data_IF_266099962647
#
_entry.id   IF_266099962647
#
_cell.length_a   1.000
_cell.length_b   1.000
_cell.length_c   1.000
_cell.angle_alpha   90.00
_cell.angle_beta   90.00
_cell.angle_gamma   90.00
#
_symmetry.space_group_name_H-M   'P 1'
#
loop_
_entity.id
_entity.type
_entity.pdbx_description
1 polymer ?
#
# COMPACT_ATOMS: atom_id res chain seq x y z
N UNK A 1 -22.53 28.11 0.25
CA UNK A 1 -21.47 27.27 -0.64
C UNK A 1 -20.40 27.12 0.04
N UNK A 2 -20.24 25.87 0.90
CA UNK A 2 -18.82 25.72 1.83
C UNK A 2 -18.01 25.48 0.51
N UNK A 3 -17.05 26.07 0.50
CA UNK A 3 -15.24 26.13 -0.25
C UNK A 3 -15.07 24.67 -0.04
N UNK A 4 -14.94 23.99 -1.13
CA UNK A 4 -14.25 22.44 -0.72
C UNK A 4 -12.62 22.96 -0.58
N UNK A 5 -12.04 22.27 0.51
CA UNK A 5 -10.81 22.27 0.75
C UNK A 5 -9.93 21.27 -0.21
N UNK A 6 -9.54 21.80 -1.22
CA UNK A 6 -8.67 21.25 -2.18
C UNK A 6 -7.41 20.75 -1.76
N UNK A 7 -7.07 19.54 -1.73
CA UNK A 7 -5.07 19.01 -1.81
C UNK A 7 -4.88 19.52 -2.89
N UNK A 8 -3.44 19.20 -2.46
CA UNK A 8 -2.37 19.61 -3.95
C UNK A 8 -1.64 18.23 -4.22
N UNK A 9 -2.00 17.16 -4.81
CA UNK A 9 -1.74 16.18 -4.81
C UNK A 9 -0.68 15.71 -6.12
N UNK A 10 0.86 15.70 -5.82
CA UNK A 10 1.91 15.78 -6.71
C UNK A 10 1.94 14.01 -6.97
N UNK A 11 1.39 13.58 -8.20
CA UNK A 11 1.76 11.81 -8.56
C UNK A 11 2.67 11.72 -9.78
N UNK A 12 3.23 10.87 -9.18
CA UNK A 12 4.49 10.24 -10.49
C UNK A 12 3.46 9.56 -11.60
N UNK A 13 3.88 9.60 -13.06
CA UNK A 13 4.06 9.78 -14.01
C UNK A 13 5.22 9.33 -14.99
N UNK A 14 4.57 7.84 -15.48
CA UNK A 14 5.47 7.29 -16.49
C UNK A 14 4.79 6.00 -16.92
N UNK A 15 4.89 6.27 -18.36
CA UNK A 15 4.60 5.10 -19.30
C UNK A 15 6.02 4.74 -20.20
N UNK A 16 6.36 3.71 -19.65
CA UNK A 16 7.79 2.75 -20.52
C UNK A 16 7.67 3.06 -22.27
N UNK A 17 6.19 2.74 -22.63
CA UNK A 17 6.09 3.05 -24.23
C UNK A 17 6.58 4.38 -24.34
N UNK A 18 5.97 5.78 -24.21
CA UNK A 18 6.36 6.79 -24.76
C UNK A 18 7.24 7.41 -23.82
N UNK A 19 7.37 7.51 -22.24
CA UNK A 19 8.08 8.13 -21.38
C UNK A 19 9.48 7.89 -21.31
N UNK A 20 10.60 8.80 -21.70
CA UNK A 20 12.37 8.21 -21.80
C UNK A 20 12.42 7.84 -20.11
N UNK A 21 12.14 9.24 -19.46
CA UNK A 21 12.24 9.04 -17.85
C UNK A 21 10.91 9.64 -17.21
N UNK A 22 10.60 9.44 -15.94
CA UNK A 22 9.45 9.58 -15.11
C UNK A 22 9.63 10.97 -14.69
N UNK A 23 8.33 11.57 -14.29
CA UNK A 23 8.50 12.90 -14.43
C UNK A 23 6.79 13.10 -12.95
N UNK A 24 6.58 14.00 -12.75
CA UNK A 24 5.69 14.29 -11.79
C UNK A 24 4.91 15.76 -12.21
N UNK A 25 3.54 15.29 -12.10
CA UNK A 25 2.21 16.13 -12.46
C UNK A 25 1.33 16.38 -10.94
N UNK A 26 0.85 17.49 -10.72
CA UNK A 26 0.26 18.21 -9.86
C UNK A 26 -1.35 18.36 -10.47
N UNK A 27 -2.08 17.86 -8.87
CA UNK A 27 -3.40 18.09 -8.98
C UNK A 27 -4.03 18.65 -8.21
N UNK A 28 -4.86 19.72 -8.05
CA UNK A 28 -6.15 20.15 -6.97
C UNK A 28 -7.19 19.25 -7.18
N UNK A 29 -7.84 18.79 -5.79
CA UNK A 29 -8.88 17.86 -5.23
C UNK A 29 -9.17 17.79 -4.54
N UNK A 30 -10.82 17.77 -4.33
CA UNK A 30 -11.85 17.65 -2.75
C UNK A 30 -10.51 16.12 -2.13
N UNK A 31 -10.87 16.24 -0.71
CA UNK A 31 -9.72 15.36 -0.17
C UNK A 31 -10.22 14.91 1.30
N UNK A 32 -11.26 15.77 1.57
CA UNK A 32 -11.93 15.71 3.08
C UNK A 32 -13.07 14.46 3.22
N UNK A 33 -12.64 13.67 4.06
CA UNK A 33 -13.22 12.40 4.32
C UNK A 33 -13.07 10.96 2.70
N UNK A 34 -12.03 11.58 1.76
CA UNK A 34 -11.69 10.86 0.84
C UNK A 34 -10.53 9.26 1.37
N UNK A 35 -10.62 8.73 0.74
CA UNK A 35 -9.51 8.22 0.16
C UNK A 35 -8.40 8.27 -0.32
N UNK A 36 -7.29 7.97 -0.41
CA UNK A 36 -6.06 8.13 -1.81
C UNK A 36 -6.99 7.38 -2.56
N UNK A 37 -7.19 6.83 -2.94
CA UNK A 37 -8.22 5.93 -4.33
C UNK A 37 -9.39 6.79 -4.71
N UNK A 38 -10.17 7.29 -3.70
CA UNK A 38 -11.28 8.17 -4.01
C UNK A 38 -10.82 9.67 -5.02
N UNK A 39 -9.63 10.39 -4.67
CA UNK A 39 -8.77 11.10 -4.45
C UNK A 39 -8.26 10.81 -6.28
N UNK A 40 -7.68 9.58 -6.31
CA UNK A 40 -7.24 8.86 -7.74
C UNK A 40 -8.44 8.91 -8.52
N UNK A 41 -9.52 7.97 -8.22
CA UNK A 41 -10.60 8.15 -8.98
C UNK A 41 -11.06 9.68 -9.77
N UNK A 42 -11.20 10.59 -8.65
CA UNK A 42 -11.75 11.79 -8.70
C UNK A 42 -10.85 12.66 -10.18
N UNK A 43 -9.22 11.98 -10.11
CA UNK A 43 -8.35 12.91 -11.18
C UNK A 43 -8.52 12.32 -12.36
N UNK A 44 -8.73 10.76 -12.42
CA UNK A 44 -9.26 10.04 -13.78
C UNK A 44 -10.58 10.27 -14.33
N UNK A 45 -11.62 10.69 -13.50
CA UNK A 45 -12.64 10.69 -13.96
C UNK A 45 -12.36 12.32 -14.57
N UNK A 46 -12.20 13.33 -13.63
CA UNK A 46 -12.50 15.17 -14.00
C UNK A 46 -11.39 15.27 -14.42
N UNK A 47 -10.19 15.35 -14.21
CA UNK A 47 -8.96 15.71 -14.66
C UNK A 47 -7.78 15.17 -15.82
N UNK A 48 -8.09 13.67 -16.09
CA UNK A 48 -6.83 13.19 -16.45
C UNK A 48 -7.23 11.92 -16.84
N UNK A 49 -7.87 11.52 -17.94
CA UNK A 49 -8.08 10.04 -18.02
C UNK A 49 -6.86 9.42 -18.32
N UNK A 50 -5.76 10.08 -19.18
CA UNK A 50 -4.98 8.82 -18.38
C UNK A 50 -3.79 8.06 -17.47
N UNK A 51 -4.22 8.69 -16.43
CA UNK A 51 -3.53 8.36 -15.16
C UNK A 51 -3.92 6.66 -15.19
N UNK A 52 -3.13 5.89 -14.55
CA UNK A 52 -3.10 4.51 -14.55
C UNK A 52 -3.00 4.11 -13.05
N UNK A 53 -3.28 3.55 -12.50
CA UNK A 53 -3.61 3.05 -11.27
C UNK A 53 -4.34 1.49 -11.10
N UNK A 54 -3.84 0.84 -9.93
CA UNK A 54 -4.53 -0.37 -9.74
C UNK A 54 -5.70 -0.62 -8.54
N UNK A 55 -6.70 -1.22 -8.63
CA UNK A 55 -7.73 -1.26 -7.05
C UNK A 55 -8.60 -2.64 -7.66
N UNK A 56 -8.58 -3.81 -6.95
CA UNK A 56 -9.56 -4.74 -7.15
C UNK A 56 -10.52 -5.17 -6.30
N UNK A 57 -11.27 -3.71 -5.40
CA UNK A 57 -12.26 -3.96 -4.40
C UNK A 57 -13.18 -3.49 -5.40
N UNK A 58 -13.77 -4.35 -6.39
CA UNK A 58 -15.30 -4.14 -6.78
C UNK A 58 -16.35 -3.98 -5.89
N UNK A 59 -16.20 -3.10 -4.71
CA UNK A 59 -17.89 -3.31 -3.84
C UNK A 59 -18.11 -3.74 -3.18
N UNK A 60 -17.27 -4.86 -2.70
CA UNK A 60 -17.41 -6.21 -2.00
C UNK A 60 -16.70 -5.84 -0.26
N UNK A 61 -16.52 -4.60 0.11
CA UNK A 61 -15.76 -4.86 1.51
C UNK A 61 -14.18 -5.35 1.29
N UNK A 62 -13.58 -6.19 0.45
CA UNK A 62 -12.44 -6.39 0.85
C UNK A 62 -11.11 -5.57 0.86
N UNK A 63 -11.06 -5.13 1.47
CA UNK A 63 -9.62 -3.94 1.42
C UNK A 63 -8.22 -5.06 1.67
N UNK A 64 -8.13 -6.35 1.28
CA UNK A 64 -7.04 -6.61 2.33
C UNK A 64 -6.16 -7.71 0.20
N UNK A 65 -6.86 -7.32 -0.77
CA UNK A 65 -6.08 -7.45 -1.79
C UNK A 65 -4.73 -6.87 -2.22
N UNK A 66 -4.13 -6.07 -1.19
CA UNK A 66 -2.76 -5.34 -1.31
C UNK A 66 -2.84 -4.49 -3.65
N UNK A 67 -3.57 -4.69 -3.99
CA UNK A 67 -3.22 -4.61 -5.50
C UNK A 67 -3.42 -2.85 -5.67
N UNK A 68 -3.91 -2.31 -4.98
CA UNK A 68 -3.75 -0.64 -4.76
C UNK A 68 -2.90 -0.07 -3.67
N UNK A 69 -1.86 -1.24 -3.62
CA UNK A 69 -0.41 -0.32 -3.01
C UNK A 69 0.38 0.46 -3.50
N UNK A 70 0.77 1.63 -2.74
CA UNK A 70 1.08 3.02 -3.36
C UNK A 70 2.41 3.57 -2.13
N UNK A 71 3.08 4.36 -2.86
CA UNK A 71 3.66 5.12 -1.71
C UNK A 71 2.85 6.57 -1.34
N UNK A 72 2.58 6.70 -0.35
CA UNK A 72 2.09 8.31 -0.07
C UNK A 72 2.76 9.08 0.77
N UNK A 73 3.42 10.22 0.15
CA UNK A 73 4.61 10.73 1.25
C UNK A 73 5.78 10.23 1.61
N UNK A 74 6.08 8.90 0.55
CA UNK A 74 7.17 7.83 0.40
C UNK A 74 6.95 7.39 1.41
N UNK A 75 5.55 7.04 1.72
CA UNK A 75 5.39 5.96 3.11
C UNK A 75 4.15 5.06 2.32
N UNK A 76 4.41 3.20 2.27
CA UNK A 76 3.82 2.80 1.94
C UNK A 76 2.30 2.70 2.71
N UNK A 77 1.33 2.75 1.50
CA UNK A 77 0.27 2.64 1.85
C UNK A 77 -1.15 1.72 0.96
N UNK A 78 -1.85 1.30 1.32
CA UNK A 78 -3.32 1.06 0.12
C UNK A 78 -4.49 2.39 0.05
N UNK A 79 -4.03 2.37 -1.08
CA UNK A 79 -4.47 3.48 -1.40
C UNK A 79 -6.54 3.47 -0.93
N UNK A 80 -7.28 2.77 -0.88
CA UNK A 80 -8.18 2.22 -0.58
C UNK A 80 -8.82 2.32 0.61
N UNK A 81 -7.60 2.26 1.57
CA UNK A 81 -7.57 2.73 3.06
C UNK A 81 -6.94 4.04 3.59
N UNK A 82 -6.06 4.47 3.11
CA UNK A 82 -5.17 6.07 3.21
C UNK A 82 -6.36 6.80 3.12
N UNK A 83 -6.68 7.40 4.08
CA UNK A 83 -6.73 8.40 4.19
C UNK A 83 -6.18 9.92 3.58
N UNK A 84 -6.75 10.70 2.99
CA UNK A 84 -6.04 11.54 1.63
C UNK A 84 -5.89 12.89 2.88
N UNK A 85 -4.75 13.49 2.48
CA UNK A 85 -4.16 14.60 3.19
C UNK A 85 -4.25 15.75 2.33
N UNK A 86 -3.99 16.77 2.64
CA UNK A 86 -3.70 18.02 1.84
C UNK A 86 -2.97 18.12 1.41
N UNK A 87 -1.85 17.76 1.44
CA UNK A 87 -0.46 17.78 0.59
C UNK A 87 -0.19 16.35 0.31
N UNK A 88 0.28 15.66 -0.33
CA UNK A 88 0.37 13.89 -0.91
C UNK A 88 1.18 14.15 -2.20
N UNK A 89 2.35 13.47 -1.73
CA UNK A 89 2.87 12.90 -3.27
C UNK A 89 2.92 11.58 -3.63
N UNK A 90 2.19 10.85 -4.67
CA UNK A 90 2.04 9.32 -4.52
C UNK A 90 2.70 8.76 -5.65
N UNK A 91 3.19 8.00 -5.33
CA UNK A 91 4.46 7.18 -6.05
C UNK A 91 3.88 5.38 -6.17
N UNK A 92 4.35 4.88 -7.28
CA UNK A 92 4.43 3.45 -7.54
C UNK A 92 5.14 2.87 -6.31
N UNK A 93 5.01 1.54 -5.88
CA UNK A 93 5.89 0.90 -4.70
C UNK A 93 7.05 -0.30 -5.43
N UNK A 94 8.18 0.40 -4.89
CA UNK A 94 9.67 0.45 -5.64
C UNK A 94 10.38 -0.52 -5.60
N UNK A 95 9.30 -1.44 -5.14
CA UNK A 95 9.89 -3.54 -5.46
C UNK A 95 9.08 -4.11 -6.02
N UNK A 96 7.91 -3.15 -7.54
CA UNK A 96 7.59 -3.76 -8.37
C UNK A 96 7.62 -3.22 -9.89
N UNK A 97 7.99 -3.84 -10.83
CA UNK A 97 8.22 -3.17 -11.92
C UNK A 97 6.97 -2.15 -12.79
N UNK A 98 7.12 -1.15 -12.70
CA UNK A 98 5.55 -0.03 -12.74
C UNK A 98 5.75 -0.29 -14.44
N UNK A 99 3.75 -1.28 -14.90
CA UNK A 99 3.08 -0.99 -15.83
C UNK A 99 3.32 0.61 -16.53
N UNK A 100 2.82 0.84 -15.85
CA UNK A 100 2.52 2.61 -16.18
C UNK A 100 1.82 3.10 -14.89
N UNK A 101 2.19 4.55 -14.87
CA UNK A 101 2.01 5.60 -13.56
C UNK A 101 2.31 4.88 -12.27
N UNK A 102 1.01 5.15 -11.31
CA UNK A 102 0.98 3.85 -10.07
C UNK A 102 0.56 2.38 -10.41
N UNK A 103 0.45 2.41 -11.55
CA UNK A 103 -0.11 0.98 -11.76
C UNK A 103 1.38 0.06 -11.77
N UNK A 104 1.26 -1.22 -11.18
CA UNK A 104 2.78 -2.07 -10.57
C UNK A 104 2.27 -3.52 -11.48
N UNK A 105 3.64 -4.14 -11.59
CA UNK A 105 3.02 -5.76 -12.16
C UNK A 105 3.00 -6.38 -10.47
N UNK A 106 1.42 -6.63 -9.99
CA UNK A 106 1.21 -7.00 -8.74
C UNK A 106 0.76 -8.32 -8.92
N UNK A 107 0.97 -9.35 -10.41
CA UNK A 107 0.55 -10.51 -10.84
C UNK A 107 2.15 -11.59 -10.08
N UNK A 108 2.77 -10.71 -10.02
CA UNK A 108 4.59 -11.57 -9.18
C UNK A 108 3.84 -12.01 -8.02
N UNK A 109 3.21 -11.44 -7.32
CA UNK A 109 2.56 -11.08 -5.75
C UNK A 109 1.13 -12.30 -5.77
N UNK A 110 0.51 -12.06 -6.45
CA UNK A 110 -0.87 -12.99 -6.58
C UNK A 110 -0.19 -14.75 -6.68
N UNK A 111 0.35 -14.66 -7.63
CA UNK A 111 1.22 -15.75 -7.74
C UNK A 111 2.13 -16.74 -6.60
N UNK A 112 2.94 -15.54 -6.03
CA UNK A 112 3.66 -15.50 -4.74
C UNK A 112 2.58 -16.53 -3.60
N UNK A 113 1.45 -15.20 -3.54
CA UNK A 113 0.34 -15.60 -2.60
C UNK A 113 -0.84 -16.87 -2.65
N UNK A 114 -0.91 -17.73 -3.64
CA UNK A 114 -1.04 -18.89 -3.79
C UNK A 114 -0.34 -20.04 -3.56
N UNK A 115 0.65 -19.85 -3.49
CA UNK A 115 1.83 -20.85 -2.63
C UNK A 115 1.81 -20.32 -1.12
N UNK A 116 1.13 -21.52 -0.33
CA UNK A 116 1.17 -20.94 1.49
C UNK A 116 2.96 -21.88 1.50
N UNK A 117 3.33 -21.27 2.16
CA UNK A 117 4.93 -21.50 3.12
C UNK A 117 4.38 -23.26 3.91
N UNK A 118 4.96 -24.21 3.85
CA UNK A 118 4.31 -25.33 5.09
C UNK A 118 4.46 -24.79 6.36
N UNK A 119 5.90 -23.87 6.84
CA UNK A 119 5.23 -23.36 8.41
C UNK A 119 5.99 -21.95 8.03
N UNK A 120 5.46 -20.98 9.42
CA UNK A 120 6.15 -19.67 9.15
C UNK A 120 6.76 -19.50 10.62
N UNK A 121 7.60 -18.77 9.98
CA UNK A 121 8.13 -17.89 11.73
C UNK A 121 8.18 -16.65 11.30
N UNK A 122 7.34 -15.55 12.40
CA UNK A 122 7.99 -14.26 12.40
C UNK A 122 7.99 -13.73 13.23
N UNK A 123 9.44 -12.58 13.41
CA UNK A 123 9.79 -12.11 14.17
C UNK A 123 9.41 -10.39 14.16
N UNK A 124 8.92 -9.73 15.35
CA UNK A 124 8.97 -8.20 15.18
C UNK A 124 9.51 -8.00 16.18
N UNK A 125 10.96 -7.20 16.03
CA UNK A 125 11.89 -6.67 16.80
C UNK A 125 11.09 -4.95 17.53
N UNK A 126 11.16 -5.46 18.77
CA UNK A 126 10.42 -4.46 19.46
C UNK A 126 10.80 -3.12 19.56
N UNK A 127 11.96 -2.68 19.60
CA UNK A 127 12.73 -1.93 19.91
C UNK A 127 13.03 -1.21 18.54
N UNK A 128 13.00 -1.70 17.19
CA UNK A 128 13.43 -1.11 15.93
C UNK A 128 11.40 -0.58 15.11
N UNK A 129 10.39 -1.49 16.16
CA UNK A 129 9.24 -0.92 15.51
C UNK A 129 8.50 0.04 16.14
N UNK A 130 8.08 0.88 15.44
CA UNK A 130 7.76 2.30 15.53
C UNK A 130 5.82 2.37 15.75
N UNK A 131 5.24 1.16 15.99
CA UNK A 131 3.99 0.49 15.40
C UNK A 131 3.37 1.96 14.75
N UNK A 132 3.79 2.00 13.55
CA UNK A 132 3.27 2.54 12.34
C UNK A 132 2.29 2.23 11.28
N UNK A 133 1.61 0.80 11.91
CA UNK A 133 0.75 0.07 11.26
C UNK A 133 1.05 -0.63 10.30
N UNK A 134 1.83 -0.37 8.92
CA UNK A 134 2.04 -0.48 8.33
C UNK A 134 1.71 -1.97 8.13
N UNK A 135 2.52 -2.82 8.11
CA UNK A 135 2.41 -4.41 8.34
C UNK A 135 0.89 -4.95 8.25
N UNK A 136 0.29 -4.42 9.21
CA UNK A 136 -1.27 -4.69 9.34
C UNK A 136 -2.04 -4.18 8.28
N UNK A 137 -1.28 -2.64 7.75
CA UNK A 137 -2.17 -2.40 6.63
C UNK A 137 -2.35 -3.05 4.77
N UNK A 138 -0.52 -3.35 4.99
CA UNK A 138 0.07 -4.13 3.95
C UNK A 138 -0.03 -5.23 3.43
N UNK A 139 -0.24 -6.36 4.41
CA UNK A 139 -0.57 -8.10 4.78
C UNK A 139 -2.03 -8.23 3.92
N UNK A 140 -1.89 -8.72 2.46
CA UNK A 140 -3.04 -9.10 1.67
C UNK A 140 -3.89 -10.08 2.56
N UNK A 141 -3.32 -10.90 3.67
CA UNK A 141 -3.89 -12.18 4.09
C UNK A 141 -4.60 -11.74 5.96
N UNK A 142 -3.71 -10.67 6.24
CA UNK A 142 -4.39 -10.09 7.17
C UNK A 142 -4.10 -10.40 8.89
N UNK A 143 -2.71 -11.26 8.48
CA UNK A 143 -1.65 -11.91 9.51
C UNK A 143 -1.87 -11.33 10.96
N UNK A 144 -1.84 -9.59 10.78
CA UNK A 144 -1.40 -9.00 11.86
C UNK A 144 -2.27 -8.14 12.50
N UNK A 145 -2.92 -8.37 13.77
CA UNK A 145 -3.30 -7.42 15.13
C UNK A 145 -2.50 -6.21 15.85
N UNK A 146 -3.67 -5.33 15.82
CA UNK A 146 -2.97 -4.18 17.36
C UNK A 146 -3.13 -5.35 18.45
N UNK A 147 -1.89 -5.16 19.72
CA UNK A 147 -2.54 -5.57 20.48
C UNK A 147 -1.84 -4.55 21.87
N UNK A 148 -2.36 -3.98 22.86
CA UNK A 148 -1.87 -3.13 23.53
C UNK A 148 -1.23 -3.93 24.66
N UNK A 149 0.37 -3.51 24.53
CA UNK A 149 1.20 -4.38 25.45
C UNK A 149 1.74 -2.98 25.60
N UNK A 150 2.02 -3.27 27.25
CA UNK A 150 2.31 -1.92 28.03
C UNK A 150 2.42 -0.75 27.96
N UNK A 151 0.72 -0.49 27.89
CA UNK A 151 0.80 0.95 27.28
C UNK A 151 0.82 1.47 25.93
N UNK A 152 1.31 0.77 24.99
CA UNK A 152 2.29 1.16 24.03
C UNK A 152 0.70 -0.17 22.98
N UNK A 153 0.23 0.57 21.96
CA UNK A 153 -0.51 -0.56 20.72
C UNK A 153 0.58 -1.15 19.96
N UNK A 154 0.86 -2.50 19.41
CA UNK A 154 2.25 -3.01 18.54
C UNK A 154 1.51 -3.96 17.91
N UNK A 155 1.86 -4.08 16.61
CA UNK A 155 1.51 -4.99 15.68
C UNK A 155 1.61 -6.95 16.01
N UNK A 156 1.14 -7.50 15.78
CA UNK A 156 1.08 -9.25 16.87
C UNK A 156 0.62 -10.28 16.18
N UNK A 157 1.77 -10.80 15.14
CA UNK A 157 0.99 -11.85 14.59
C UNK A 157 0.14 -12.65 15.21
N UNK A 158 -1.41 -12.49 14.41
CA UNK A 158 -2.22 -13.14 15.01
C UNK A 158 -2.94 -14.63 14.10
N UNK A 159 -2.39 -14.46 12.91
CA UNK A 159 -3.13 -15.31 12.29
C UNK A 159 -1.89 -16.08 11.34
N UNK A 160 -0.68 -16.42 11.82
CA UNK A 160 0.82 -17.03 11.03
C UNK A 160 0.06 -17.87 10.06
N UNK A 161 -0.66 -19.09 10.35
CA UNK A 161 -1.31 -20.33 9.76
C UNK A 161 -1.76 -19.29 7.93
N UNK A 162 -2.55 -18.22 7.77
CA UNK A 162 -2.37 -17.49 6.88
C UNK A 162 -1.49 -16.90 6.16
N UNK A 163 0.17 -16.78 6.72
CA UNK A 163 0.68 -16.16 6.01
C UNK A 163 1.72 -16.95 4.59
N UNK A 164 1.80 -16.79 3.41
CA UNK A 164 2.65 -17.02 2.57
C UNK A 164 3.89 -17.05 3.05
N UNK A 165 4.75 -16.51 3.43
CA UNK A 165 6.24 -16.99 4.22
C UNK A 165 6.79 -15.93 3.42
N UNK A 166 8.17 -16.50 3.06
CA UNK A 166 9.36 -15.89 2.50
C UNK A 166 8.87 -15.78 1.36
N UNK A 167 7.95 -15.97 0.28
CA UNK A 167 7.58 -15.44 -1.18
C UNK A 167 6.70 -14.24 -1.23
N UNK A 168 5.35 -13.86 0.01
CA UNK A 168 5.08 -12.42 -0.08
C UNK A 168 5.97 -11.64 0.51
N UNK A 169 6.67 -11.80 2.39
CA UNK A 169 6.95 -10.97 2.36
C UNK A 169 6.52 -9.36 2.49
N UNK A 170 5.64 -9.00 2.16
CA UNK A 170 4.96 -7.75 2.09
C UNK A 170 5.13 -6.61 2.87
N UNK A 171 4.71 -7.07 4.42
CA UNK A 171 5.02 -6.05 5.51
C UNK A 171 6.52 -6.18 5.65
N UNK A 172 7.27 -7.13 5.52
CA UNK A 172 9.01 -6.80 5.98
C UNK A 172 9.57 -5.82 4.84
N UNK A 173 8.50 -6.28 3.82
CA UNK A 173 9.39 -4.73 2.81
C UNK A 173 9.15 -3.43 3.11
N UNK A 174 7.69 -3.26 2.87
CA UNK A 174 7.07 -2.24 3.86
C UNK A 174 7.24 -1.82 5.36
N UNK A 175 8.28 -2.46 5.64
CA UNK A 175 8.37 -1.97 7.39
C UNK A 175 9.56 -0.55 7.48
N UNK A 176 9.77 0.08 7.30
CA UNK A 176 10.68 1.58 6.86
C UNK A 176 11.55 1.11 7.63
N UNK A 177 11.41 0.72 8.72
CA UNK A 177 12.54 0.27 10.18
C UNK A 177 13.11 -1.06 9.90
N UNK A 178 12.58 -1.78 8.98
CA UNK A 178 13.22 -3.41 8.76
C UNK A 178 12.91 -4.17 10.25
N UNK A 179 12.04 -4.33 10.84
CA UNK A 179 11.51 -4.82 12.42
C UNK A 179 11.27 -5.90 12.24
N UNK A 180 10.65 -6.21 10.81
CA UNK A 180 9.78 -7.89 10.67
C UNK A 180 10.99 -8.91 9.65
N UNK A 181 11.34 -10.04 10.31
CA UNK A 181 11.51 -10.75 9.50
C UNK A 181 10.59 -11.96 9.69
N UNK A 182 10.60 -12.70 8.50
CA UNK A 182 9.98 -13.89 8.05
C UNK A 182 10.99 -15.06 7.81
N UNK A 183 10.55 -16.01 8.20
CA UNK A 183 11.38 -17.63 7.62
C UNK A 183 11.04 -18.48 7.55
N UNK A 184 10.78 -19.26 6.72
CA UNK A 184 10.18 -20.50 6.38
C UNK A 184 10.90 -21.44 6.97
N UNK A 185 10.01 -22.54 8.00
CA UNK A 185 10.66 -23.56 8.34
C UNK A 185 10.29 -24.48 7.51
N UNK A 186 11.05 -25.23 7.13
CA UNK A 186 11.49 -26.41 5.91
C UNK A 186 10.57 -27.70 6.83
#
# INVERSE_FOLDING_TARGET
>A
MLKKELAQVKIFRFDPEVDKEPRYETYQTPYKEYTVLDVLRHILEHQDPTLSFRFGCAGGGYQRCGSCAVLVNGRPALSCRKLAEAEMTIEPHPKFEVIKDLAIDFDQVRDRVSKRAAAVEITIDVDRCDSCRDCVITCPVGVYEMRKEGGRARPVPADIESCCGSTCRQCAVFCKNGAITITDKG
#
